data_IF_766941265333
#
_entry.id   IF_766941265333
#
_cell.length_a   1.000
_cell.length_b   1.000
_cell.length_c   1.000
_cell.angle_alpha   90.00
_cell.angle_beta   90.00
_cell.angle_gamma   90.00
#
_symmetry.space_group_name_H-M   'P 1'
#
loop_
_entity.id
_entity.type
_entity.pdbx_description
1 polymer ?
#
# COMPACT_ATOMS: atom_id res chain seq x y z
N UNK A 1 4.69 -11.44 -9.30
CA UNK A 1 4.37 -10.75 -8.70
C UNK A 1 4.29 -11.94 -7.17
N UNK A 2 4.61 -11.54 -5.45
CA UNK A 2 4.08 -12.38 -4.77
C UNK A 2 3.01 -11.90 -3.92
N UNK A 3 2.24 -12.87 -3.50
CA UNK A 3 1.48 -12.02 -2.07
C UNK A 3 1.58 -11.62 -1.01
N UNK A 4 1.55 -10.80 -0.95
CA UNK A 4 2.00 -10.02 0.52
C UNK A 4 0.84 -9.77 1.88
N UNK A 5 0.15 -10.60 2.57
CA UNK A 5 -0.42 -10.50 3.78
C UNK A 5 -0.56 -8.97 4.54
N UNK A 6 -1.29 -8.41 5.01
CA UNK A 6 -1.15 -7.59 5.61
C UNK A 6 -1.00 -8.39 6.96
N UNK A 7 -0.16 -7.06 7.88
CA UNK A 7 1.27 -7.08 8.61
C UNK A 7 2.00 -8.43 8.26
N UNK A 8 2.33 -7.95 7.68
CA UNK A 8 3.84 -8.87 6.65
C UNK A 8 5.38 -7.78 7.46
N UNK A 9 6.02 -8.60 7.75
CA UNK A 9 7.49 -8.42 8.39
C UNK A 9 8.11 -8.33 6.43
N UNK A 10 8.03 -8.68 5.27
CA UNK A 10 8.78 -8.58 4.29
C UNK A 10 9.20 -6.60 3.88
N UNK A 11 10.62 -6.86 3.68
CA UNK A 11 11.40 -5.70 3.10
C UNK A 11 11.30 -5.62 1.82
N UNK A 12 11.96 -6.95 1.51
CA UNK A 12 12.05 -7.54 -0.37
C UNK A 12 11.53 -8.82 -0.75
N UNK A 13 11.45 -8.91 -1.52
CA UNK A 13 11.01 -10.12 -2.22
C UNK A 13 11.42 -11.74 -1.23
N UNK A 14 10.45 -12.43 -1.26
CA UNK A 14 11.02 -13.42 -0.25
C UNK A 14 11.52 -14.71 -1.63
N UNK A 15 11.80 -14.38 -2.56
CA UNK A 15 13.06 -15.22 -3.68
C UNK A 15 12.86 -14.23 -4.78
N UNK A 16 14.35 -14.36 -5.30
CA UNK A 16 14.62 -13.76 -6.66
C UNK A 16 13.49 -14.02 -7.49
N UNK A 17 12.62 -14.56 -7.95
CA UNK A 17 11.54 -15.55 -8.51
C UNK A 17 10.77 -13.67 -8.84
N UNK A 18 10.84 -13.44 -8.04
CA UNK A 18 9.05 -12.11 -7.63
C UNK A 18 9.94 -10.53 -7.32
N UNK A 19 9.54 -9.75 -8.14
CA UNK A 19 9.93 -8.38 -8.64
C UNK A 19 9.34 -7.53 -7.57
N UNK A 20 7.82 -7.10 -7.52
CA UNK A 20 7.07 -7.20 -6.81
C UNK A 20 6.05 -7.66 -5.77
N UNK A 21 5.06 -7.06 -4.65
CA UNK A 21 4.57 -7.58 -4.07
C UNK A 21 2.77 -7.21 -4.45
N UNK A 22 1.74 -8.19 -3.96
CA UNK A 22 0.29 -7.66 -4.29
C UNK A 22 -0.29 -8.27 -2.84
N UNK A 23 -1.67 -7.48 -2.89
CA UNK A 23 -2.31 -8.31 -1.78
C UNK A 23 -3.60 -9.42 -2.16
N UNK A 24 -3.26 -9.69 -3.57
CA UNK A 24 -4.36 -10.48 -4.40
C UNK A 24 -4.27 -10.97 -5.60
N UNK A 25 -4.17 -11.83 -5.63
CA UNK A 25 -3.28 -12.48 -7.26
C UNK A 25 -4.09 -12.09 -7.96
N UNK A 26 -5.66 -12.48 -7.78
CA UNK A 26 -6.97 -12.46 -8.72
C UNK A 26 -7.23 -11.08 -8.67
N UNK A 27 -7.49 -10.49 -7.61
CA UNK A 27 -8.49 -9.06 -7.98
C UNK A 27 -7.42 -8.23 -7.29
N UNK A 28 -6.46 -7.47 -7.55
CA UNK A 28 -5.53 -6.89 -6.99
C UNK A 28 -6.11 -5.31 -6.40
N UNK A 29 -5.71 -4.97 -5.31
CA UNK A 29 -6.14 -3.96 -4.96
C UNK A 29 -5.07 -2.98 -4.45
N UNK A 30 -4.01 -3.29 -4.70
CA UNK A 30 -2.26 -2.54 -3.41
C UNK A 30 -1.49 -3.78 -4.34
N UNK A 31 -0.47 -2.81 -4.40
CA UNK A 31 1.07 -3.05 -4.92
C UNK A 31 2.06 -2.78 -4.17
N UNK A 32 3.01 -3.50 -3.73
CA UNK A 32 4.11 -3.24 -3.08
C UNK A 32 5.28 -2.88 -3.90
N UNK A 33 6.16 -2.51 -3.81
CA UNK A 33 7.29 -1.78 -4.67
C UNK A 33 8.04 -1.64 -3.45
N UNK A 34 9.02 -3.49 -4.00
CA UNK A 34 10.17 -2.75 -3.32
C UNK A 34 11.14 -1.61 -2.47
N UNK A 35 12.11 -1.01 -2.07
CA UNK A 35 12.14 -0.11 -1.93
C UNK A 35 13.99 0.02 -3.27
N UNK A 36 14.44 -1.11 -3.00
CA UNK A 36 15.67 -1.41 -3.62
C UNK A 36 14.91 -1.07 -5.64
N UNK A 37 13.92 -1.44 -5.79
CA UNK A 37 13.36 -1.51 -6.90
C UNK A 37 12.82 0.31 -7.15
N UNK A 38 12.53 0.59 -6.25
CA UNK A 38 11.80 2.23 -6.50
C UNK A 38 12.31 3.02 -7.42
N UNK A 39 13.38 3.18 -7.76
CA UNK A 39 13.76 4.00 -8.77
C UNK A 39 14.28 3.28 -9.97
N UNK A 40 14.01 2.00 -10.21
CA UNK A 40 13.97 0.93 -11.44
C UNK A 40 12.53 0.64 -12.54
N UNK A 41 11.91 0.63 -11.34
CA UNK A 41 10.46 -0.17 -11.46
C UNK A 41 9.33 1.06 -11.12
N UNK A 42 9.48 2.19 -10.79
CA UNK A 42 8.68 3.36 -10.98
C UNK A 42 8.76 4.63 -11.89
N UNK A 43 7.92 4.80 -12.70
CA UNK A 43 7.71 6.15 -13.79
C UNK A 43 6.39 6.18 -13.67
N UNK A 44 6.82 7.86 -12.74
CA UNK A 44 5.72 8.63 -12.96
C UNK A 44 5.04 9.59 -14.05
N UNK A 45 4.45 9.22 -14.46
CA UNK A 45 3.80 9.39 -15.69
C UNK A 45 3.15 11.01 -15.62
N UNK A 46 1.50 10.84 -14.58
CA UNK A 46 0.64 11.94 -14.39
C UNK A 46 1.06 12.80 -13.12
N UNK A 47 0.23 13.73 -13.21
CA UNK A 47 -0.15 13.81 -11.53
C UNK A 47 -1.68 14.63 -11.98
N UNK A 48 -2.32 14.19 -10.80
CA UNK A 48 -3.92 14.62 -10.76
C UNK A 48 -4.49 15.10 -9.54
N UNK A 49 -4.70 16.20 -9.96
CA UNK A 49 -5.32 17.68 -8.87
C UNK A 49 -6.42 17.72 -8.71
N UNK A 50 -7.54 17.49 -7.84
CA UNK A 50 -8.80 17.12 -7.30
C UNK A 50 -9.06 18.18 -6.18
N UNK A 51 -10.48 18.33 -5.70
CA UNK A 51 -10.78 18.99 -4.29
C UNK A 51 -11.66 17.39 -3.73
N UNK A 52 -11.75 17.59 -2.62
CA UNK A 52 -12.52 16.46 -1.68
C UNK A 52 -13.32 17.65 -1.16
N UNK A 53 -14.53 16.76 -1.14
CA UNK A 53 -15.65 17.41 -0.06
C UNK A 53 -15.37 17.44 1.22
N UNK A 54 -15.64 18.42 2.04
CA UNK A 54 -16.03 18.61 3.33
C UNK A 54 -16.75 17.21 4.40
N UNK A 55 -17.45 17.39 3.61
CA UNK A 55 -18.05 15.53 4.58
C UNK A 55 -17.42 14.56 4.14
N UNK A 56 -15.79 14.23 3.60
CA UNK A 56 -15.13 13.52 3.74
C UNK A 56 -14.32 13.21 4.28
N UNK A 57 -13.87 14.46 5.32
CA UNK A 57 -12.76 14.28 6.15
C UNK A 57 -13.44 13.68 7.43
N UNK A 58 -13.17 12.37 7.54
CA UNK A 58 -13.26 11.64 8.34
C UNK A 58 -12.51 11.93 9.48
N UNK A 59 -12.49 12.38 11.00
CA UNK A 59 -11.81 12.68 12.02
C UNK A 59 -11.25 11.20 11.84
N UNK A 60 -9.59 11.19 11.65
CA UNK A 60 -8.69 10.26 12.25
C UNK A 60 -8.21 9.93 13.81
N UNK A 61 -9.47 10.35 14.28
CA UNK A 61 -9.36 10.30 16.01
C UNK A 61 -10.40 9.62 16.78
N UNK A 62 -10.97 8.59 16.39
CA UNK A 62 -11.82 8.04 17.07
C UNK A 62 -11.86 6.68 17.84
N UNK A 63 -10.73 6.21 17.34
CA UNK A 63 -10.19 4.73 17.64
C UNK A 63 -9.26 4.23 18.83
N UNK A 64 -8.80 5.07 19.20
CA UNK A 64 -7.32 4.91 20.14
C UNK A 64 -8.47 4.91 21.55
N UNK A 65 -9.42 5.84 22.15
CA UNK A 65 -10.04 5.71 23.22
C UNK A 65 -11.22 4.91 24.07
N UNK A 66 -11.21 3.64 22.80
CA UNK A 66 -12.21 2.47 22.80
C UNK A 66 -11.81 0.98 24.09
N UNK A 67 -10.30 1.41 24.50
CA UNK A 67 -9.46 0.05 25.18
C UNK A 67 -9.42 0.75 26.29
N UNK A 68 -9.80 2.11 26.91
CA UNK A 68 -9.62 2.41 28.56
C UNK A 68 -10.87 2.79 29.40
N UNK A 69 -11.79 1.38 29.53
CA UNK A 69 -12.78 1.40 30.38
C UNK A 69 -13.16 -0.22 30.58
#
# INVERSE_FOLDING_TARGET
MELVFLGSKQFCPSDECFDTGVDNLQNPTHYVIWNMNMNTHIYPEYSVSFKMSPSAEEPVQSQIESLAE
#
